data_IF_064629856446
#
_entry.id   IF_064629856446
#
_cell.length_a   1.000
_cell.length_b   1.000
_cell.length_c   1.000
_cell.angle_alpha   90.00
_cell.angle_beta   90.00
_cell.angle_gamma   90.00
#
_symmetry.space_group_name_H-M   'P 1'
#
loop_
_entity.id
_entity.type
_entity.pdbx_description
1 polymer ?
#
# COMPACT_ATOMS: atom_id res chain seq x y z
N UNK A 1 13.63 -4.11 -17.33
CA UNK A 1 13.38 -4.67 -16.36
C UNK A 1 12.25 -3.80 -15.31
N UNK A 2 11.51 -3.82 -15.98
CA UNK A 2 9.63 -2.58 -15.15
C UNK A 2 9.45 -4.12 -14.10
N UNK A 3 9.52 -3.69 -13.15
CA UNK A 3 9.27 -3.98 -11.49
C UNK A 3 7.60 -3.57 -11.76
N UNK A 4 6.67 -4.73 -12.32
CA UNK A 4 5.56 -4.86 -11.86
C UNK A 4 5.44 -4.69 -10.32
N UNK A 5 5.31 -2.93 -10.15
CA UNK A 5 5.05 -2.67 -9.03
C UNK A 5 3.68 -3.06 -8.14
N UNK A 6 3.39 -3.57 -7.95
CA UNK A 6 1.97 -3.91 -7.16
C UNK A 6 1.81 -2.72 -6.74
N UNK A 7 1.20 -1.71 -7.02
CA UNK A 7 0.28 -0.31 -6.49
C UNK A 7 -0.81 -0.78 -5.48
N UNK A 8 -0.62 -0.48 -3.98
CA UNK A 8 -1.44 -0.56 -3.10
C UNK A 8 -1.92 0.48 -2.37
N UNK A 9 -3.15 0.87 -2.45
CA UNK A 9 -3.23 2.22 -1.45
C UNK A 9 -3.60 1.35 -0.04
N UNK A 10 -3.01 2.32 0.93
CA UNK A 10 -3.21 1.76 2.23
C UNK A 10 -3.38 2.91 2.99
N UNK A 11 -4.90 2.90 4.13
CA UNK A 11 -5.52 3.47 4.81
C UNK A 11 -5.11 3.40 6.05
N UNK A 12 -4.70 4.18 6.85
CA UNK A 12 -4.00 3.44 8.60
C UNK A 12 -4.49 4.66 9.19
N UNK A 13 -5.62 4.30 10.31
CA UNK A 13 -6.25 5.29 11.31
C UNK A 13 -5.35 5.26 12.56
N UNK A 14 -4.92 6.34 13.07
CA UNK A 14 -4.11 6.14 14.52
C UNK A 14 -4.75 6.87 16.04
N UNK A 15 -4.37 6.35 16.79
CA UNK A 15 -4.47 6.89 17.85
C UNK A 15 -4.40 8.21 18.32
N UNK A 16 -3.14 8.47 17.93
CA UNK A 16 -2.30 9.71 17.91
C UNK A 16 -1.83 9.86 16.81
N UNK A 17 -1.00 11.76 16.29
CA UNK A 17 -1.11 12.29 15.23
C UNK A 17 -0.11 11.75 14.94
N UNK A 18 -0.12 11.02 13.43
CA UNK A 18 0.60 9.97 12.81
C UNK A 18 1.98 10.37 12.37
N UNK A 19 3.30 9.67 12.57
CA UNK A 19 4.12 10.34 11.64
C UNK A 19 4.26 10.46 10.40
N UNK A 20 3.77 11.35 9.68
CA UNK A 20 3.45 11.45 8.03
C UNK A 20 5.21 11.35 7.56
N UNK A 21 5.93 12.23 8.53
CA UNK A 21 7.17 12.17 7.88
C UNK A 21 8.48 11.33 7.74
N UNK A 22 8.17 9.88 8.15
CA UNK A 22 8.43 8.87 8.72
C UNK A 22 8.08 8.00 7.54
N UNK A 23 6.85 8.08 7.42
CA UNK A 23 5.54 7.39 6.55
C UNK A 23 6.22 7.82 5.05
N UNK A 24 6.14 8.98 4.68
CA UNK A 24 6.82 9.38 3.31
C UNK A 24 8.20 9.14 2.99
N UNK A 25 9.30 8.92 4.20
CA UNK A 25 10.33 8.85 3.88
C UNK A 25 10.56 7.29 4.14
N UNK A 26 9.89 6.28 3.95
CA UNK A 26 9.63 4.66 4.26
C UNK A 26 9.30 4.47 2.60
N UNK A 27 10.46 3.62 1.89
CA UNK A 27 10.91 3.00 0.97
C UNK A 27 9.72 2.32 0.40
N UNK A 28 9.33 2.87 -0.90
CA UNK A 28 8.49 2.39 -1.48
C UNK A 28 6.87 3.06 -1.08
N UNK A 29 6.58 4.13 -0.17
CA UNK A 29 5.46 4.62 -0.46
C UNK A 29 6.00 6.25 -1.10
N UNK A 30 4.60 6.56 -1.09
CA UNK A 30 4.41 7.84 -2.16
C UNK A 30 3.00 8.24 -1.99
N UNK A 31 2.31 9.63 -2.43
CA UNK A 31 0.91 9.90 -2.14
C UNK A 31 0.55 9.80 -0.97
N UNK A 32 1.44 10.47 0.04
CA UNK A 32 0.44 10.14 1.08
C UNK A 32 -0.18 11.56 1.50
N UNK A 33 -1.74 11.26 1.93
CA UNK A 33 -2.41 12.12 2.37
C UNK A 33 -2.68 12.01 4.09
N UNK A 34 -3.13 12.77 4.58
CA UNK A 34 -3.27 13.04 6.26
C UNK A 34 -4.52 13.80 6.43
N UNK A 35 -5.34 13.25 6.88
CA UNK A 35 -6.76 13.78 7.23
C UNK A 35 -6.79 13.68 8.83
N UNK A 36 -6.15 14.54 9.35
CA UNK A 36 -6.05 14.39 11.54
C UNK A 36 -5.21 12.99 11.25
N UNK A 37 -6.53 11.94 11.98
CA UNK A 37 -5.52 10.71 12.90
C UNK A 37 -5.41 9.61 11.42
N UNK A 38 -5.97 9.91 10.01
CA UNK A 38 -6.06 8.97 9.39
C UNK A 38 -5.12 9.46 8.30
N UNK A 39 -4.41 8.71 8.12
CA UNK A 39 -3.11 8.81 7.01
C UNK A 39 -3.62 7.39 5.53
N UNK A 40 -3.59 8.08 4.16
CA UNK A 40 -3.92 7.38 2.95
C UNK A 40 -2.33 7.35 2.44
N UNK A 41 -1.77 6.28 1.96
CA UNK A 41 -0.75 6.22 1.33
C UNK A 41 -0.85 5.36 -0.03
N UNK A 42 0.11 4.90 -0.81
CA UNK A 42 0.10 4.50 -1.94
C UNK A 42 1.82 3.60 -1.64
N UNK A 43 1.50 2.13 -0.98
CA UNK A 43 2.79 1.46 -1.40
C UNK A 43 2.97 0.46 -2.54
N UNK A 44 3.74 0.72 -2.68
CA UNK A 44 4.68 0.43 -4.31
C UNK A 44 6.07 -1.11 -3.72
N UNK A 45 5.11 -2.29 -4.22
CA UNK A 45 6.31 -3.41 -3.92
C UNK A 45 5.80 -3.44 -2.25
N UNK A 46 7.32 -4.00 -1.77
CA UNK A 46 6.51 -4.61 0.08
C UNK A 46 6.03 -3.35 1.15
N UNK A 47 5.51 -4.00 1.92
CA UNK A 47 4.77 -3.31 3.17
C UNK A 47 5.99 -3.21 4.36
N UNK A 48 6.70 -4.27 4.10
CA UNK A 48 7.83 -4.04 5.26
C UNK A 48 8.29 -2.96 5.84
N UNK A 49 9.05 -2.14 4.90
CA UNK A 49 9.65 -0.43 5.28
C UNK A 49 8.52 0.54 5.77
N UNK A 50 7.02 0.47 5.79
CA UNK A 50 6.23 1.14 5.73
C UNK A 50 5.60 0.54 7.22
N UNK A 51 5.63 -0.72 7.23
CA UNK A 51 5.40 -1.31 8.95
C UNK A 51 6.52 -0.80 10.11
N UNK A 52 7.83 -0.71 9.63
CA UNK A 52 8.81 -0.60 10.22
C UNK A 52 8.47 0.88 10.92
N UNK A 53 7.93 1.71 9.53
CA UNK A 53 7.49 3.44 10.39
C UNK A 53 6.60 3.93 11.02
N UNK A 54 5.60 2.38 10.80
CA UNK A 54 4.73 2.52 11.92
C UNK A 54 4.83 1.96 13.19
N UNK A 55 6.02 1.39 13.50
CA UNK A 55 6.69 0.59 14.54
C UNK A 55 7.10 1.66 15.23
N UNK A 56 5.96 1.75 16.62
CA UNK A 56 5.67 2.53 17.98
C UNK A 56 5.03 3.74 17.62
N UNK A 57 4.11 3.82 16.80
CA UNK A 57 2.65 4.19 16.73
C UNK A 57 1.96 3.15 16.87
N UNK A 58 0.20 3.57 17.90
CA UNK A 58 -1.00 2.66 17.44
C UNK A 58 -1.46 2.51 16.49
N UNK A 59 -1.80 1.88 15.47
CA UNK A 59 -2.61 1.94 14.59
C UNK A 59 -3.91 1.83 15.14
N UNK A 60 -5.02 2.31 14.60
CA UNK A 60 -6.17 1.91 15.20
C UNK A 60 -7.03 0.42 13.95
N UNK A 61 -7.35 1.50 12.48
CA UNK A 61 -6.87 0.46 11.41
C UNK A 61 -6.78 0.86 10.51
N UNK A 62 -5.92 -0.65 9.64
CA UNK A 62 -4.93 -0.73 8.30
C UNK A 62 -6.30 -1.61 7.74
N UNK A 63 -5.92 -0.99 6.28
CA UNK A 63 -7.12 -1.12 5.38
C UNK A 63 -6.56 -1.15 3.94
N UNK A 64 -5.95 -1.93 3.41
CA UNK A 64 -5.08 -2.19 2.12
C UNK A 64 -6.08 -2.75 0.90
N UNK A 65 -6.09 -1.88 -0.37
CA UNK A 65 -6.90 -1.76 -1.25
C UNK A 65 -5.64 -1.76 -2.58
N UNK A 66 -6.31 -3.39 -3.76
CA UNK A 66 -4.96 -2.92 -4.88
C UNK A 66 -5.37 -1.66 -5.45
N UNK A 67 -4.74 -1.06 -6.07
CA UNK A 67 -4.38 0.11 -7.09
C UNK A 67 -5.12 -1.12 -8.09
N UNK A 68 -6.07 -0.72 -9.32
CA UNK A 68 -6.44 -1.23 -10.20
C UNK A 68 -5.33 -0.82 -11.40
N UNK A 69 -4.56 -1.78 -11.05
CA UNK A 69 -3.24 -1.59 -12.22
C UNK A 69 -3.65 -2.25 -13.45
N UNK A 70 -4.13 -1.71 -14.24
CA UNK A 70 -5.44 -1.87 -15.41
C UNK A 70 -4.16 -3.13 -16.23
N UNK A 71 -5.04 -4.71 -15.38
CA UNK A 71 -4.28 -6.08 -15.96
C UNK A 71 -5.35 -6.00 -17.66
N UNK A 72 -4.59 -5.55 -18.54
CA UNK A 72 -5.22 -6.35 -19.61
C UNK A 72 -4.04 -7.25 -20.20
N UNK A 73 -4.86 -8.52 -20.59
CA UNK A 73 -4.69 -9.10 -20.89
C UNK A 73 -3.33 -10.73 -20.10
N UNK A 74 -4.30 -11.94 -20.17
CA UNK A 74 -3.85 -12.87 -20.94
C UNK A 74 -5.04 -14.01 -20.38
N UNK A 75 -5.55 -14.22 -21.55
CA UNK A 75 -6.04 -15.28 -21.94
C UNK A 75 -5.61 -16.85 -21.63
N UNK A 76 -5.63 -17.75 -20.67
CA UNK A 76 -5.35 -19.11 -20.51
C UNK A 76 -6.87 -19.72 -20.57
N UNK A 77 -6.88 -19.96 -21.99
CA UNK A 77 -8.08 -21.06 -22.46
C UNK A 77 -7.31 -22.22 -21.80
N UNK A 78 -7.64 -22.69 -20.66
CA UNK A 78 -7.52 -24.41 -20.24
C UNK A 78 -8.20 -24.82 -21.57
N UNK A 79 -7.92 -25.32 -22.91
CA UNK A 79 -8.58 -26.74 -23.10
C UNK A 79 -8.11 -27.81 -22.66
N UNK A 80 -8.69 -28.75 -21.85
CA UNK A 80 -8.63 -30.11 -21.80
C UNK A 80 -10.10 -31.06 -22.74
N UNK A 81 -9.68 -31.49 -23.59
CA UNK A 81 -9.94 -32.43 -23.76
C UNK A 81 -9.91 -33.86 -23.27
N UNK A 82 -10.83 -34.41 -23.15
CA UNK A 82 -11.20 -35.91 -23.19
C UNK A 82 -12.65 -36.22 -22.69
#
# INVERSE_FOLDING_TARGET
>A
MTEELTIRRVEVSFVSPPPAQVIERARGVSDVEIDGQIVRCVVCGSFQPFLEALRGHEVLSFESTPEPQGDSDNRSKGFTEQ
#
